data_IF_743806661288
#
_entry.id   IF_743806661288
#
_cell.length_a   1.000
_cell.length_b   1.000
_cell.length_c   1.000
_cell.angle_alpha   90.00
_cell.angle_beta   90.00
_cell.angle_gamma   90.00
#
_symmetry.space_group_name_H-M   'P 1'
#
loop_
_entity.id
_entity.type
_entity.pdbx_description
1 polymer ?
#
# COMPACT_ATOMS: atom_id res chain seq x y z
N UNK A 1 -32.53 -54.53 50.97
CA UNK A 1 -31.92 -55.54 50.17
C UNK A 1 -31.35 -55.01 48.93
N UNK A 2 -30.46 -54.39 48.98
CA UNK A 2 -29.59 -53.59 48.07
C UNK A 2 -28.87 -54.60 46.68
N UNK A 3 -29.29 -54.99 45.78
CA UNK A 3 -29.01 -55.59 44.95
C UNK A 3 -27.69 -54.99 43.90
N UNK A 4 -26.54 -55.23 44.41
CA UNK A 4 -25.24 -55.01 43.45
C UNK A 4 -25.36 -54.92 42.74
N UNK A 5 -25.15 -54.75 41.29
CA UNK A 5 -25.40 -55.15 39.64
C UNK A 5 -23.69 -55.39 39.46
N UNK A 6 -23.34 -56.64 39.72
CA UNK A 6 -21.81 -56.82 39.13
C UNK A 6 -21.62 -56.09 37.71
N UNK A 7 -21.12 -55.03 37.15
CA UNK A 7 -21.21 -54.96 35.90
C UNK A 7 -19.77 -55.86 35.45
N UNK A 8 -19.84 -56.57 34.49
CA UNK A 8 -19.18 -57.55 33.82
C UNK A 8 -17.88 -56.87 33.53
N UNK A 9 -16.60 -56.93 33.73
CA UNK A 9 -15.49 -56.04 32.67
C UNK A 9 -15.27 -56.98 32.01
N UNK A 10 -15.83 -57.15 30.86
CA UNK A 10 -15.35 -57.56 29.31
C UNK A 10 -13.93 -57.20 28.74
N UNK A 11 -12.94 -57.84 29.00
CA UNK A 11 -11.07 -57.15 28.88
C UNK A 11 -11.53 -57.39 27.17
N UNK A 12 -10.43 -56.09 26.59
CA UNK A 12 -10.93 -55.96 25.34
C UNK A 12 -9.70 -57.13 24.18
N UNK A 13 -10.42 -58.10 23.56
CA UNK A 13 -9.64 -58.97 22.46
C UNK A 13 -8.66 -57.98 21.74
N UNK A 14 -7.37 -59.13 21.82
CA UNK A 14 -5.83 -58.76 20.82
C UNK A 14 -6.31 -57.89 19.59
N UNK A 15 -7.59 -59.04 19.05
CA UNK A 15 -7.69 -58.86 17.47
C UNK A 15 -8.20 -57.04 17.50
N UNK A 16 -9.30 -57.14 18.62
CA UNK A 16 -10.05 -55.74 18.95
C UNK A 16 -8.98 -54.43 18.77
N UNK A 17 -8.04 -54.48 19.63
CA UNK A 17 -7.29 -53.53 19.66
C UNK A 17 -6.51 -53.10 18.09
N UNK A 18 -6.30 -54.08 17.24
CA UNK A 18 -5.47 -54.57 16.42
C UNK A 18 -6.28 -53.38 15.14
N UNK A 19 -7.77 -54.05 15.03
CA UNK A 19 -8.58 -53.20 14.49
C UNK A 19 -8.52 -51.81 14.44
N UNK A 20 -8.94 -51.19 15.63
CA UNK A 20 -8.98 -50.00 16.11
C UNK A 20 -7.14 -49.13 15.58
N UNK A 21 -6.17 -49.85 16.05
CA UNK A 21 -5.49 -49.13 15.68
C UNK A 21 -5.20 -48.74 14.27
N UNK A 22 -5.61 -49.86 13.31
CA UNK A 22 -5.60 -49.63 11.74
C UNK A 22 -6.65 -48.39 11.61
N UNK A 23 -7.64 -48.70 12.32
CA UNK A 23 -9.09 -47.84 11.66
C UNK A 23 -8.35 -45.96 12.30
N UNK A 24 -7.84 -45.86 13.50
CA UNK A 24 -7.42 -44.94 13.93
C UNK A 24 -5.76 -44.22 12.87
N UNK A 25 -5.34 -44.89 12.22
CA UNK A 25 -3.56 -44.62 11.26
C UNK A 25 -4.64 -44.44 9.94
N UNK A 26 -5.68 -45.03 9.13
CA UNK A 26 -6.34 -44.93 8.44
C UNK A 26 -7.07 -43.12 8.37
N UNK A 27 -7.54 -43.00 9.34
CA UNK A 27 -8.62 -41.63 9.67
C UNK A 27 -7.10 -40.84 10.41
N UNK A 28 -6.10 -40.63 10.76
CA UNK A 28 -5.03 -39.81 11.18
C UNK A 28 -4.45 -39.25 9.47
N UNK A 29 -3.99 -40.42 8.93
CA UNK A 29 -3.86 -39.75 7.26
C UNK A 29 -5.06 -39.36 6.92
N UNK A 30 -6.27 -40.02 6.73
CA UNK A 30 -6.89 -38.95 6.07
C UNK A 30 -7.33 -37.38 6.73
N UNK A 31 -7.18 -37.13 7.82
CA UNK A 31 -7.41 -35.97 8.57
C UNK A 31 -6.54 -34.81 8.26
N UNK A 32 -5.11 -35.40 7.72
CA UNK A 32 -3.78 -34.70 7.56
C UNK A 32 -3.78 -33.29 6.53
N UNK A 33 -4.75 -34.05 5.15
CA UNK A 33 -4.55 -33.14 4.28
C UNK A 33 -5.41 -32.27 4.67
N UNK A 34 -6.70 -31.91 5.20
CA UNK A 34 -7.84 -31.02 5.33
C UNK A 34 -7.01 -30.13 6.09
N UNK A 35 -6.13 -30.35 7.08
CA UNK A 35 -5.89 -29.48 8.40
C UNK A 35 -4.60 -29.09 8.02
N UNK A 36 -3.73 -29.49 7.25
CA UNK A 36 -3.01 -28.54 6.03
C UNK A 36 -3.37 -27.90 5.29
N UNK A 37 -4.32 -27.85 4.93
CA UNK A 37 -5.23 -26.56 3.54
C UNK A 37 -5.89 -25.53 4.49
N UNK A 38 -6.55 -26.44 5.53
CA UNK A 38 -6.85 -25.23 6.36
C UNK A 38 -5.55 -23.74 7.23
N UNK A 39 -4.62 -24.33 7.78
CA UNK A 39 -3.87 -23.61 8.16
C UNK A 39 -2.82 -22.92 6.65
N UNK A 40 -2.85 -23.00 5.63
CA UNK A 40 -1.92 -22.34 4.52
C UNK A 40 -3.18 -21.51 4.10
N UNK A 41 -4.94 -21.84 4.44
CA UNK A 41 -5.69 -20.67 4.08
C UNK A 41 -5.33 -19.88 5.10
N UNK A 42 -5.50 -20.19 6.45
CA UNK A 42 -5.22 -18.86 7.48
C UNK A 42 -3.84 -18.34 6.94
N UNK A 43 -2.87 -18.57 6.87
CA UNK A 43 -1.78 -17.99 6.94
C UNK A 43 -1.55 -17.15 5.26
N UNK A 44 -2.60 -17.14 4.53
CA UNK A 44 -2.93 -16.92 3.75
C UNK A 44 -3.82 -15.02 3.56
N UNK A 45 -4.93 -15.44 4.62
CA UNK A 45 -5.82 -14.47 4.87
C UNK A 45 -4.89 -13.60 5.97
N UNK A 46 -3.61 -14.07 6.42
CA UNK A 46 -3.27 -12.95 7.32
C UNK A 46 -2.46 -12.41 7.05
N UNK A 47 -1.59 -12.49 5.47
CA UNK A 47 -0.71 -12.22 4.80
C UNK A 47 -1.58 -11.00 3.66
N UNK A 48 -2.65 -11.47 3.28
CA UNK A 48 -3.79 -10.73 2.64
C UNK A 48 -3.98 -9.50 3.60
N UNK A 49 -4.95 -9.40 4.47
CA UNK A 49 -4.74 -8.09 5.41
C UNK A 49 -3.80 -7.54 5.95
N UNK A 50 -2.40 -7.85 6.03
CA UNK A 50 -1.47 -7.38 6.45
C UNK A 50 -0.89 -6.35 4.84
N UNK A 51 -1.12 -7.17 4.12
CA UNK A 51 -0.94 -6.55 2.60
C UNK A 51 -1.99 -5.01 2.73
N UNK A 52 -3.21 -5.24 2.48
CA UNK A 52 -4.43 -4.64 2.61
C UNK A 52 -4.07 -3.35 3.70
N UNK A 53 -3.56 -3.54 5.31
CA UNK A 53 -3.58 -2.36 5.64
C UNK A 53 -2.43 -1.82 5.57
N UNK A 54 -1.44 -1.98 5.37
CA UNK A 54 -0.26 -1.86 4.52
C UNK A 54 -0.50 -0.89 3.32
N UNK A 55 -0.98 -1.03 2.74
CA UNK A 55 -1.51 -0.82 1.57
C UNK A 55 -2.46 1.05 1.63
N UNK A 56 -2.91 0.59 2.62
CA UNK A 56 -3.78 1.63 3.36
C UNK A 56 -3.24 2.68 3.81
N UNK A 57 -2.41 2.13 4.70
CA UNK A 57 -1.48 3.16 5.41
C UNK A 57 -0.39 4.23 4.67
N UNK A 58 0.35 3.40 3.93
CA UNK A 58 0.94 3.52 2.82
C UNK A 58 0.21 5.51 2.08
N UNK A 59 -1.53 4.75 1.76
CA UNK A 59 -1.93 6.16 0.63
C UNK A 59 -2.67 6.89 1.55
N UNK A 60 -2.90 6.65 2.94
CA UNK A 60 -3.42 8.02 3.60
C UNK A 60 -1.88 8.79 4.01
N UNK A 61 -0.75 7.94 4.01
CA UNK A 61 0.18 8.65 4.25
C UNK A 61 0.28 9.76 3.11
N UNK A 62 0.41 9.24 1.82
CA UNK A 62 0.95 10.21 0.72
C UNK A 62 -0.16 10.83 0.49
N UNK A 63 -1.42 11.05 1.09
CA UNK A 63 -2.64 12.18 0.93
C UNK A 63 -2.78 13.32 1.82
N UNK A 64 -1.79 12.25 2.93
CA UNK A 64 -1.79 13.58 4.09
C UNK A 64 -0.46 14.58 3.68
N UNK A 65 0.53 13.68 3.38
CA UNK A 65 1.69 14.37 2.76
C UNK A 65 1.38 15.42 1.36
N UNK A 66 0.16 15.25 0.57
CA UNK A 66 0.22 15.85 -0.65
C UNK A 66 -0.51 17.10 -0.32
N UNK A 67 -1.74 16.50 0.87
CA UNK A 67 -2.65 18.08 1.26
C UNK A 67 -1.40 19.31 1.86
N UNK A 68 -0.89 18.98 2.27
CA UNK A 68 0.90 19.82 2.83
C UNK A 68 1.57 20.29 1.96
N UNK A 69 1.24 20.30 0.58
CA UNK A 69 2.25 20.38 0.12
C UNK A 69 2.47 22.20 -0.05
N UNK A 70 3.29 22.61 -0.19
CA UNK A 70 3.65 24.48 -0.06
C UNK A 70 3.33 25.07 -1.39
N UNK A 71 2.85 26.22 -1.70
CA UNK A 71 2.64 27.32 -2.98
C UNK A 71 4.26 27.74 -3.13
N UNK A 72 4.66 28.26 -4.10
CA UNK A 72 5.84 28.91 -3.98
C UNK A 72 5.65 30.29 -3.58
N UNK A 73 6.78 31.12 -2.81
CA UNK A 73 6.71 32.30 -2.28
C UNK A 73 5.87 33.53 -3.12
N UNK A 74 5.40 33.40 -4.47
CA UNK A 74 4.92 34.16 -5.28
C UNK A 74 3.36 33.94 -5.06
N UNK A 75 2.81 33.04 -4.61
CA UNK A 75 1.74 32.13 -4.56
C UNK A 75 1.13 31.47 -5.89
N UNK A 76 1.84 31.33 -6.75
CA UNK A 76 2.06 31.13 -8.05
C UNK A 76 1.76 29.54 -8.76
N UNK A 77 2.02 28.51 -8.10
CA UNK A 77 1.79 27.18 -7.83
C UNK A 77 2.45 26.44 -6.93
N UNK A 78 1.92 25.16 -6.96
CA UNK A 78 2.15 24.54 -5.87
C UNK A 78 3.89 23.67 -6.48
N UNK A 79 4.79 23.74 -5.10
CA UNK A 79 5.70 23.57 -4.66
C UNK A 79 6.18 21.48 -5.03
N UNK A 80 5.61 21.16 -6.30
CA UNK A 80 5.24 19.74 -6.84
C UNK A 80 6.09 19.26 -7.86
N UNK A 81 6.99 18.40 -7.99
CA UNK A 81 7.52 16.92 -9.38
C UNK A 81 7.20 16.48 -9.47
N UNK A 82 6.96 15.66 -10.77
CA UNK A 82 6.92 13.99 -11.02
C UNK A 82 8.73 14.07 -10.74
N UNK A 83 8.55 12.79 -10.23
CA UNK A 83 10.16 11.99 -10.62
C UNK A 83 9.70 10.28 -11.31
N UNK A 84 10.61 10.08 -11.91
CA UNK A 84 10.96 8.21 -11.94
C UNK A 84 9.62 8.34 -13.70
N UNK A 85 9.34 9.23 -13.93
CA UNK A 85 8.27 9.33 -15.50
C UNK A 85 8.66 7.86 -15.91
N UNK A 86 8.03 7.32 -16.68
CA UNK A 86 8.09 6.04 -17.57
C UNK A 86 7.96 6.29 -18.86
N UNK A 87 8.91 6.22 -19.70
CA UNK A 87 9.19 6.69 -20.86
C UNK A 87 7.10 6.65 -21.98
N UNK A 88 7.45 7.71 -22.39
CA UNK A 88 5.95 8.35 -22.56
C UNK A 88 4.94 7.88 -22.11
N UNK A 89 4.89 8.31 -21.38
CA UNK A 89 3.80 8.18 -20.14
C UNK A 89 3.20 9.07 -19.86
N UNK A 90 3.20 10.31 -20.39
CA UNK A 90 2.29 11.23 -20.82
C UNK A 90 2.15 12.21 -19.59
N UNK A 91 1.00 12.02 -18.73
CA UNK A 91 1.05 12.39 -17.67
C UNK A 91 1.06 11.71 -16.23
N UNK A 92 2.02 10.66 -16.31
CA UNK A 92 2.42 9.32 -15.21
C UNK A 92 3.85 9.83 -14.70
N UNK A 93 3.91 9.25 -13.62
CA UNK A 93 4.75 9.11 -12.93
C UNK A 93 5.02 8.00 -12.04
N UNK A 94 5.70 7.01 -11.55
CA UNK A 94 6.06 6.53 -10.37
C UNK A 94 6.45 6.97 -8.72
N UNK A 95 7.13 8.66 -8.89
CA UNK A 95 7.25 9.15 -7.86
C UNK A 95 6.86 10.31 -8.21
N UNK A 96 6.89 11.25 -6.65
CA UNK A 96 6.83 12.30 -6.74
C UNK A 96 7.83 13.34 -5.61
N UNK A 97 8.07 14.07 -5.96
CA UNK A 97 8.87 15.11 -4.73
C UNK A 97 7.88 16.65 -4.71
N UNK A 98 7.95 17.12 -3.16
CA UNK A 98 6.55 17.77 -2.68
C UNK A 98 7.93 18.69 -1.79
N UNK A 99 7.35 20.41 -1.81
CA UNK A 99 7.80 20.76 -0.28
C UNK A 99 6.65 21.36 0.40
N UNK A 100 7.12 20.57 1.32
CA UNK A 100 5.71 21.14 2.46
C UNK A 100 6.12 22.45 3.30
N UNK A 101 4.67 22.87 3.75
CA UNK A 101 4.51 23.64 3.84
C UNK A 101 5.13 23.57 5.46
N UNK A 102 5.83 24.89 5.87
CA UNK A 102 6.78 24.79 7.30
C UNK A 102 5.88 24.51 8.42
N UNK A 103 6.60 24.60 9.36
CA UNK A 103 6.35 24.68 10.86
C UNK A 103 5.91 25.92 11.33
N UNK A 104 5.55 26.27 12.31
CA UNK A 104 5.01 27.47 13.53
C UNK A 104 6.29 28.36 13.10
N UNK A 105 7.34 28.49 12.84
CA UNK A 105 8.44 29.09 12.90
C UNK A 105 9.07 29.74 11.76
N UNK A 106 8.69 29.35 10.54
CA UNK A 106 9.13 29.93 9.55
C UNK A 106 10.08 29.54 8.85
N UNK A 107 10.90 28.40 9.32
CA UNK A 107 12.11 27.35 8.96
C UNK A 107 12.05 26.85 7.56
N UNK A 108 13.12 26.89 7.24
CA UNK A 108 13.05 26.40 5.43
C UNK A 108 12.69 24.85 5.54
N UNK A 109 11.48 24.75 5.06
CA UNK A 109 11.07 23.19 5.35
C UNK A 109 11.50 22.53 4.32
N UNK A 110 12.35 20.94 4.51
CA UNK A 110 12.72 19.85 4.32
C UNK A 110 11.61 19.51 2.85
N UNK A 111 11.84 19.47 1.44
CA UNK A 111 11.16 18.54 0.64
C UNK A 111 11.15 17.22 1.04
N UNK A 112 9.77 16.64 0.43
CA UNK A 112 9.79 15.29 0.68
C UNK A 112 9.70 14.26 -0.30
N UNK A 113 10.50 13.20 -0.98
CA UNK A 113 9.90 12.58 -1.98
C UNK A 113 9.04 11.06 -1.84
N UNK A 114 7.97 10.79 -2.52
CA UNK A 114 7.72 9.61 -2.73
C UNK A 114 8.07 8.51 -3.68
N UNK A 115 8.20 7.81 -4.24
CA UNK A 115 8.51 6.71 -5.23
C UNK A 115 8.46 5.37 -4.89
N UNK A 116 8.73 4.85 -6.06
CA UNK A 116 9.00 3.03 -5.96
C UNK A 116 10.23 3.13 -6.27
N UNK A 117 10.99 2.73 -5.49
CA UNK A 117 12.11 1.76 -5.65
C UNK A 117 12.15 0.00 -5.20
N UNK A 118 12.04 -0.09 -6.60
CA UNK A 118 12.57 -1.77 -6.78
C UNK A 118 10.55 -2.36 -6.65
N UNK A 119 10.97 -3.20 -5.55
CA UNK A 119 9.53 -3.27 -5.16
C UNK A 119 9.22 -3.18 -3.36
N UNK A 120 9.40 -1.85 -3.49
CA UNK A 120 9.02 -1.10 -2.39
C UNK A 120 8.34 0.45 -2.42
N UNK A 121 8.02 0.82 -1.61
CA UNK A 121 6.96 2.11 -1.52
C UNK A 121 8.44 2.78 -1.13
N UNK A 122 9.01 3.67 -1.11
CA UNK A 122 9.70 5.17 -0.16
C UNK A 122 9.15 6.28 0.23
N UNK A 123 9.59 6.64 1.37
CA UNK A 123 9.46 8.31 1.59
C UNK A 123 10.38 8.54 2.07
N UNK A 124 11.53 9.59 1.26
CA UNK A 124 12.51 10.36 1.65
C UNK A 124 12.09 11.96 1.97
N UNK A 125 12.44 11.77 3.48
CA UNK A 125 12.59 13.58 3.54
C UNK A 125 13.69 14.35 4.43
N UNK A 126 13.72 15.45 4.55
CA UNK A 126 15.03 16.27 4.53
C UNK A 126 15.46 16.83 3.21
N UNK A 127 15.37 16.32 1.99
CA UNK A 127 15.38 17.21 0.99
C UNK A 127 15.56 18.18 0.30
N UNK A 128 16.27 18.69 -0.71
CA UNK A 128 16.20 20.30 -1.23
C UNK A 128 15.64 19.96 -2.35
N UNK A 129 14.40 20.47 -2.14
CA UNK A 129 13.64 20.72 -3.70
C UNK A 129 14.52 22.33 -5.12
N UNK A 130 14.08 21.68 -5.99
CA UNK A 130 13.57 20.98 -6.49
C UNK A 130 14.13 19.05 -7.00
N UNK A 131 15.59 19.49 -6.29
CA UNK A 131 16.58 18.11 -7.07
C UNK A 131 16.23 16.69 -6.14
N UNK A 132 15.34 16.45 -5.16
CA UNK A 132 14.98 15.79 -4.58
C UNK A 132 15.24 14.65 -4.64
N UNK A 133 16.77 14.41 -4.38
CA UNK A 133 17.86 13.06 -4.51
C UNK A 133 18.03 12.38 -2.96
N UNK A 134 17.76 11.47 -3.14
CA UNK A 134 17.26 10.67 -1.93
C UNK A 134 18.77 10.73 -0.76
N UNK A 135 18.17 10.34 0.45
CA UNK A 135 19.51 10.38 0.96
C UNK A 135 19.32 9.50 2.07
N UNK A 136 17.85 9.27 2.71
CA UNK A 136 17.81 8.57 3.39
C UNK A 136 16.13 7.88 3.60
N UNK A 137 16.09 6.82 2.80
CA UNK A 137 14.83 6.49 2.26
C UNK A 137 14.20 5.74 3.57
N UNK A 138 12.95 5.93 3.75
CA UNK A 138 11.95 5.27 4.78
C UNK A 138 10.95 4.60 3.96
N UNK A 139 11.41 2.64 3.87
CA UNK A 139 10.16 2.18 3.15
C UNK A 139 8.80 2.03 3.76
N UNK A 140 7.88 2.46 3.08
CA UNK A 140 6.23 2.63 3.73
C UNK A 140 5.90 1.02 3.67
N UNK A 141 5.95 0.29 2.37
CA UNK A 141 5.05 -0.87 2.47
C UNK A 141 5.89 -1.65 0.99
N UNK A 142 5.99 -2.97 0.91
CA UNK A 142 6.72 -4.05 0.29
C UNK A 142 6.03 -4.27 -0.51
N UNK A 143 6.35 -5.62 -1.11
CA UNK A 143 5.58 -5.56 -2.61
C UNK A 143 5.30 -5.51 -3.27
N UNK A 144 5.41 -4.21 -4.03
CA UNK A 144 4.78 -3.34 -4.47
C UNK A 144 5.02 -3.39 -5.95
N UNK A 145 3.80 -4.12 -6.45
CA UNK A 145 4.15 -4.38 -7.95
C UNK A 145 3.87 -3.26 -8.80
N UNK A 146 3.28 -1.87 -8.78
CA UNK A 146 2.77 -0.79 -9.54
C UNK A 146 2.53 0.35 -8.21
N UNK A 147 3.29 1.50 -8.77
CA UNK A 147 2.70 2.60 -8.16
C UNK A 147 2.64 3.78 -8.98
N UNK A 148 1.90 4.15 -9.06
CA UNK A 148 1.37 5.28 -10.08
C UNK A 148 0.42 6.71 -9.75
N UNK A 149 0.85 8.02 -9.80
CA UNK A 149 0.55 9.13 -10.36
C UNK A 149 -0.14 9.32 -11.45
N UNK A 150 -1.13 9.91 -11.55
CA UNK A 150 -2.08 10.73 -12.42
C UNK A 150 -2.31 12.26 -12.44
N UNK A 151 -1.58 12.80 -13.08
CA UNK A 151 -1.60 14.18 -12.97
C UNK A 151 -3.15 15.05 -13.73
N UNK A 152 -3.84 15.73 -13.47
CA UNK A 152 -4.63 16.27 -14.32
C UNK A 152 -5.02 17.80 -13.41
N UNK A 153 -5.18 18.33 -15.26
CA UNK A 153 -5.28 20.02 -14.63
C UNK A 153 -6.67 20.19 -15.09
N UNK A 154 -7.89 19.70 -14.61
CA UNK A 154 -9.47 19.87 -14.64
C UNK A 154 -9.93 19.03 -13.33
N UNK A 155 -11.11 19.39 -12.79
CA UNK A 155 -12.08 19.14 -11.61
C UNK A 155 -12.72 17.63 -12.29
N UNK A 156 -12.55 17.29 -13.74
CA UNK A 156 -13.24 16.22 -14.19
C UNK A 156 -12.09 14.80 -14.16
N UNK A 157 -11.10 15.83 -14.87
CA UNK A 157 -10.22 14.34 -15.07
C UNK A 157 -10.42 13.83 -16.53
N UNK A 158 -10.45 14.71 -17.16
CA UNK A 158 -10.51 14.67 -18.37
C UNK A 158 -9.26 14.92 -19.50
N UNK A 159 -8.39 16.24 -18.30
CA UNK A 159 -7.27 16.59 -19.06
C UNK A 159 -6.09 16.42 -18.61
N UNK A 160 -5.32 15.76 -19.35
CA UNK A 160 -4.01 15.09 -18.41
C UNK A 160 -2.97 16.35 -18.20
N UNK A 161 -2.22 16.34 -17.37
CA UNK A 161 -1.20 17.30 -17.07
C UNK A 161 0.01 17.05 -17.79
N UNK A 162 0.43 17.17 -18.60
CA UNK A 162 1.83 16.78 -19.36
C UNK A 162 2.90 16.82 -18.80
N UNK A 163 3.68 15.83 -18.54
CA UNK A 163 5.08 16.06 -17.56
C UNK A 163 6.35 16.65 -18.14
N UNK A 164 6.18 16.98 -19.87
CA UNK A 164 7.07 17.99 -20.33
C UNK A 164 6.86 19.62 -19.87
N UNK A 165 5.68 19.95 -19.04
CA UNK A 165 5.66 20.95 -18.56
C UNK A 165 6.65 21.18 -17.83
N UNK A 166 7.08 22.77 -17.76
CA UNK A 166 8.68 23.03 -16.60
C UNK A 166 7.66 23.53 -15.43
N UNK A 167 8.55 22.63 -14.31
CA UNK A 167 8.69 22.57 -13.03
C UNK A 167 7.55 24.14 -12.33
N UNK A 168 7.95 25.25 -13.01
CA UNK A 168 7.47 26.42 -12.69
C UNK A 168 5.83 26.39 -12.99
N UNK A 169 5.47 25.68 -14.07
CA UNK A 169 4.06 25.87 -14.70
C UNK A 169 3.39 24.75 -13.87
N UNK A 170 3.99 23.36 -14.09
CA UNK A 170 3.40 22.08 -13.69
C UNK A 170 2.43 22.30 -11.93
N UNK A 171 3.06 23.13 -11.09
CA UNK A 171 2.35 22.94 -9.89
C UNK A 171 1.17 24.08 -10.63
N UNK A 172 0.80 25.27 -11.46
CA UNK A 172 -0.07 25.85 -11.22
C UNK A 172 -1.12 25.44 -11.92
N UNK A 173 -1.15 24.42 -12.97
CA UNK A 173 -1.64 23.92 -13.96
C UNK A 173 -2.45 22.83 -13.41
N UNK A 174 -1.36 21.86 -12.00
CA UNK A 174 -1.94 20.64 -11.61
C UNK A 174 -3.34 21.07 -10.45
N UNK A 175 -4.18 20.26 -10.61
CA UNK A 175 -5.57 20.33 -9.79
C UNK A 175 -5.32 19.36 -9.02
N UNK A 176 -6.00 18.20 -9.36
CA UNK A 176 -5.54 17.14 -8.70
C UNK A 176 -4.56 15.49 -9.45
N UNK A 177 -4.42 14.53 -7.94
CA UNK A 177 -3.41 13.49 -8.52
C UNK A 177 -4.58 12.85 -8.03
N UNK A 178 -4.46 11.17 -8.98
CA UNK A 178 -4.78 10.02 -8.99
C UNK A 178 -3.83 9.12 -8.26
N UNK A 179 -4.01 8.38 -7.22
CA UNK A 179 -2.41 7.32 -6.97
C UNK A 179 -3.25 6.17 -6.96
N UNK A 180 -2.44 5.43 -8.03
CA UNK A 180 -2.60 3.90 -7.72
C UNK A 180 -1.74 3.28 -7.35
N UNK A 181 -2.10 2.26 -5.97
CA UNK A 181 -1.03 1.38 -5.52
C UNK A 181 -1.38 0.34 -5.55
N UNK A 182 -0.65 -0.63 -5.82
CA UNK A 182 -0.64 -2.19 -6.47
C UNK A 182 0.35 -2.69 -5.62
N UNK A 183 -0.13 -3.96 -4.99
CA UNK A 183 0.70 -4.75 -4.01
C UNK A 183 0.28 -6.28 -4.20
N UNK A 184 1.58 -7.60 -4.28
CA UNK A 184 0.93 -8.61 -4.57
C UNK A 184 1.59 -9.34 -3.19
N UNK A 185 0.24 -10.04 -1.95
CA UNK A 185 0.49 -10.52 -0.51
C UNK A 185 1.58 -11.13 -0.63
N UNK A 186 2.49 -11.60 0.25
CA UNK A 186 3.60 -12.92 0.08
C UNK A 186 2.91 -14.05 0.46
N UNK A 187 2.94 -15.16 -0.61
CA UNK A 187 2.70 -16.42 -0.55
C UNK A 187 2.25 -16.55 -1.80
N UNK A 188 2.36 -18.05 -2.16
CA UNK A 188 2.15 -19.29 -3.57
C UNK A 188 0.61 -18.75 -3.75
N UNK A 189 0.10 -17.94 -5.26
CA UNK A 189 -1.48 -17.75 -5.81
C UNK A 189 -1.86 -17.01 -5.26
N UNK A 190 -0.88 -15.91 -4.45
CA UNK A 190 -1.85 -14.36 -4.18
C UNK A 190 -2.06 -13.36 -5.17
N UNK A 191 -3.35 -13.19 -5.05
CA UNK A 191 -3.53 -12.25 -6.37
C UNK A 191 -3.18 -10.65 -5.87
N UNK A 192 -3.22 -9.88 -6.40
CA UNK A 192 -2.47 -8.66 -6.54
C UNK A 192 -3.89 -7.90 -6.25
N UNK A 193 -3.23 -7.01 -5.07
CA UNK A 193 -4.55 -5.84 -4.38
C UNK A 193 -4.27 -4.09 -4.84
N UNK A 194 -4.92 -3.78 -5.78
CA UNK A 194 -5.10 -2.53 -6.17
C UNK A 194 -5.61 -1.35 -5.17
N UNK A 195 -5.02 -0.64 -5.02
CA UNK A 195 -6.56 0.38 -4.64
C UNK A 195 -5.79 1.92 -5.25
N UNK A 196 -7.04 3.14 -5.09
CA UNK A 196 -6.84 4.25 -6.02
C UNK A 196 -7.43 5.11 -5.25
N UNK A 197 -6.92 6.48 -4.73
CA UNK A 197 -7.52 7.75 -4.54
C UNK A 197 -7.39 8.62 -5.23
N UNK A 198 -8.22 9.48 -4.79
CA UNK A 198 -8.03 11.04 -5.60
C UNK A 198 -7.76 12.26 -4.30
N UNK A 199 -6.05 12.91 -4.75
CA UNK A 199 -6.46 13.78 -3.93
C UNK A 199 -6.40 15.59 -4.94
N UNK A 200 -7.53 16.28 -4.37
CA UNK A 200 -7.76 17.02 -4.64
C UNK A 200 -6.49 18.22 -4.23
N UNK A 201 -6.03 19.06 -4.33
CA UNK A 201 -5.07 20.12 -4.22
C UNK A 201 -5.41 21.51 -3.90
N UNK A 202 -5.73 21.55 -2.76
CA UNK A 202 -6.73 22.66 -2.05
C UNK A 202 -6.76 24.17 -3.01
N UNK A 203 -5.93 24.43 -3.71
CA UNK A 203 -5.15 25.67 -4.18
C UNK A 203 -5.12 25.79 -5.45
N UNK A 204 -5.49 24.82 -6.62
CA UNK A 204 -5.56 24.65 -8.08
C UNK A 204 -6.64 26.06 -8.66
N UNK A 205 -7.62 26.66 -8.04
CA UNK A 205 -8.63 27.21 -8.64
C UNK A 205 -9.44 28.67 -7.71
N UNK A 206 -8.79 28.43 -6.30
CA UNK A 206 -9.24 29.50 -5.59
C UNK A 206 -8.21 30.63 -5.50
N UNK A 207 -7.26 31.04 -5.98
CA UNK A 207 -6.01 31.84 -5.91
C UNK A 207 -6.71 33.01 -7.21
N UNK A 208 -7.16 32.32 -8.64
CA UNK A 208 -7.51 33.31 -9.60
C UNK A 208 -8.75 34.42 -9.87
N UNK A 209 -9.31 34.63 -8.06
CA UNK A 209 -10.49 35.48 -7.79
C UNK A 209 -10.23 36.20 -7.29
N UNK A 210 -9.10 37.13 -7.43
CA UNK A 210 -9.15 38.17 -6.93
C UNK A 210 -8.27 39.40 -7.55
#
# INVERSE_FOLDING_TARGET
MTMLRTLSEDGFTLIELVIVMVLISILAVASMQPLLQGLNARARVANNLDAIDGLRYTLERMVRELRQTRFDANGSGLQIKALDAPVNSGNISNGLCLQRSGGVDGSTLAALSLRKSGSTVTLDAGLTYPACSAAQPQTLVGNVTDLRFDYWTDGSGTTPLALAVNDANFGRLLNFIDITLTITPAGSGSVPVAQHTRVVLRNGAWGAAK
#
